data_IF_471832628936
#
_entry.id   IF_471832628936
#
_cell.length_a   1.000
_cell.length_b   1.000
_cell.length_c   1.000
_cell.angle_alpha   90.00
_cell.angle_beta   90.00
_cell.angle_gamma   90.00
#
_symmetry.space_group_name_H-M   'P 1'
#
loop_
_entity.id
_entity.type
_entity.pdbx_description
1 polymer ?
#
# COMPACT_ATOMS: atom_id res chain seq x y z
N UNK A 1 -8.28 2.38 9.18
CA UNK A 1 -7.59 1.63 8.59
C UNK A 1 -7.72 0.24 8.37
N UNK A 2 -8.43 -0.21 7.12
CA UNK A 2 -8.91 -1.52 6.66
C UNK A 2 -8.23 -2.96 7.02
N UNK A 3 -8.45 -3.95 7.46
CA UNK A 3 -7.99 -4.89 7.84
C UNK A 3 -6.66 -5.48 7.09
N UNK A 4 -6.86 -5.68 5.59
CA UNK A 4 -6.57 -6.33 4.34
C UNK A 4 -5.24 -5.01 4.32
N UNK A 5 -5.13 -3.70 4.67
CA UNK A 5 -4.50 -2.88 4.64
C UNK A 5 -3.12 -2.61 5.82
N UNK A 6 -3.76 -2.94 6.61
CA UNK A 6 -3.16 -3.45 8.06
C UNK A 6 -1.73 -4.68 7.65
N UNK A 7 -2.68 -5.26 7.25
CA UNK A 7 -2.05 -6.60 7.47
C UNK A 7 -0.81 -6.77 6.24
N UNK A 8 -1.14 -6.38 5.05
CA UNK A 8 -0.45 -5.83 3.82
C UNK A 8 0.88 -4.70 4.13
N UNK A 9 0.64 -3.92 4.81
CA UNK A 9 1.75 -2.89 5.38
C UNK A 9 2.20 -3.34 6.42
N UNK A 10 2.20 -4.60 7.33
CA UNK A 10 3.12 -5.05 7.99
C UNK A 10 4.29 -6.20 7.18
N UNK A 11 3.48 -6.76 6.40
CA UNK A 11 3.92 -7.54 6.08
C UNK A 11 5.25 -7.00 5.24
N UNK A 12 5.39 -5.92 4.01
CA UNK A 12 5.95 -5.38 3.96
C UNK A 12 7.09 -3.92 4.78
N UNK A 13 6.56 -3.62 5.80
CA UNK A 13 7.18 -2.83 6.93
C UNK A 13 8.48 -3.15 7.14
N UNK A 14 9.12 -4.08 7.18
CA UNK A 14 10.63 -4.58 7.22
C UNK A 14 11.29 -4.26 5.91
N UNK A 15 10.45 -4.24 4.42
CA UNK A 15 11.82 -3.90 3.36
C UNK A 15 11.39 -2.28 3.20
N UNK A 16 10.41 -1.39 3.88
CA UNK A 16 10.72 0.05 3.61
C UNK A 16 11.87 0.76 4.17
N UNK A 17 12.17 1.49 3.53
CA UNK A 17 12.91 3.16 4.12
C UNK A 17 12.23 3.89 5.12
N UNK A 18 11.36 3.88 4.59
CA UNK A 18 10.32 5.13 5.14
C UNK A 18 8.62 4.44 5.70
N UNK A 19 8.92 3.56 6.50
CA UNK A 19 7.65 3.03 7.05
C UNK A 19 6.36 3.62 7.60
N UNK A 20 7.36 4.89 8.46
CA UNK A 20 5.97 5.86 9.01
C UNK A 20 5.66 6.72 8.43
N UNK A 21 6.24 7.28 6.93
CA UNK A 21 6.04 8.16 5.80
C UNK A 21 4.46 7.70 5.24
N UNK A 22 4.77 6.13 5.08
CA UNK A 22 4.27 5.35 4.16
C UNK A 22 2.94 5.37 4.94
N UNK A 23 2.94 5.22 6.12
CA UNK A 23 1.90 4.52 6.87
C UNK A 23 0.88 5.93 7.25
N UNK A 24 0.93 7.35 7.76
CA UNK A 24 0.94 8.48 7.62
C UNK A 24 -0.16 8.60 6.10
N UNK A 25 0.36 8.03 5.24
CA UNK A 25 -0.27 8.19 4.21
C UNK A 25 -1.47 7.43 3.99
N UNK A 26 -0.94 5.98 4.33
CA UNK A 26 -2.50 4.93 4.58
C UNK A 26 -3.52 5.64 5.15
N UNK A 27 -3.19 6.03 6.17
CA UNK A 27 -3.81 6.74 7.35
C UNK A 27 -4.50 7.57 6.73
N UNK A 28 -4.05 8.63 6.23
CA UNK A 28 -4.69 10.04 5.37
C UNK A 28 -5.93 9.46 4.08
N UNK A 29 -5.52 8.62 3.30
CA UNK A 29 -6.39 7.84 2.38
C UNK A 29 -7.35 7.04 3.35
N UNK A 30 -7.46 6.90 4.34
CA UNK A 30 -8.28 5.29 4.96
C UNK A 30 -9.45 5.84 4.56
N UNK A 31 -9.88 5.63 3.44
CA UNK A 31 -11.78 4.98 2.74
C UNK A 31 -11.33 4.67 1.43
N UNK A 32 -12.08 3.74 1.39
CA UNK A 32 -12.17 3.57 0.27
C UNK A 32 -12.25 1.42 0.15
N UNK A 33 -12.30 1.41 -1.14
CA UNK A 33 -11.50 0.06 -1.55
C UNK A 33 -10.77 -0.08 -1.49
N UNK A 34 -9.49 -0.89 -1.60
CA UNK A 34 -7.92 -1.25 -1.82
C UNK A 34 -7.58 -0.52 -2.97
N UNK A 35 -8.58 -1.36 -4.39
CA UNK A 35 -8.53 -0.80 -5.36
C UNK A 35 -8.30 1.15 -5.29
N UNK A 36 -9.18 1.43 -4.79
CA UNK A 36 -8.97 3.51 -4.96
C UNK A 36 -7.92 3.45 -3.94
N UNK A 37 -7.37 3.18 -3.36
CA UNK A 37 -6.74 3.33 -2.53
C UNK A 37 -4.96 3.17 -3.60
N UNK A 38 -4.65 2.13 -4.19
CA UNK A 38 -3.70 1.67 -4.97
C UNK A 38 -3.70 2.83 -6.02
N UNK A 39 -4.59 3.14 -6.74
CA UNK A 39 -5.04 4.50 -7.42
C UNK A 39 -4.13 5.56 -6.91
N UNK A 40 -4.82 5.75 -6.02
CA UNK A 40 -4.13 7.26 -5.02
C UNK A 40 -3.35 7.36 -5.12
N UNK A 41 -2.52 6.09 -4.43
CA UNK A 41 -0.78 5.85 -4.08
C UNK A 41 -0.06 6.07 -5.34
N UNK A 42 -0.67 4.91 -6.67
CA UNK A 42 0.11 5.40 -7.52
C UNK A 42 0.08 6.58 -8.21
N UNK A 43 -1.14 7.52 -8.17
CA UNK A 43 -1.00 9.42 -8.51
C UNK A 43 0.10 10.00 -7.39
N UNK A 44 0.09 9.46 -6.17
CA UNK A 44 1.20 10.43 -5.55
C UNK A 44 2.80 9.93 -5.18
N UNK A 45 3.25 8.69 -5.57
CA UNK A 45 4.08 8.40 -6.06
C UNK A 45 4.74 9.01 -7.62
N UNK A 46 4.38 9.41 -8.27
CA UNK A 46 4.34 10.32 -9.15
C UNK A 46 5.81 11.78 -8.83
N UNK A 47 5.07 12.23 -7.33
CA UNK A 47 5.53 13.18 -7.60
C UNK A 47 6.81 13.56 -6.10
N UNK A 48 6.59 12.02 -6.02
CA UNK A 48 7.59 11.75 -4.80
C UNK A 48 9.01 11.19 -5.41
N UNK A 49 10.01 11.24 -4.55
CA UNK A 49 11.04 10.61 -5.07
C UNK A 49 11.32 9.61 -5.63
N UNK A 50 12.54 8.83 -5.97
CA UNK A 50 12.58 7.48 -6.27
C UNK A 50 12.69 6.13 -4.82
N UNK A 51 13.28 7.17 -3.85
CA UNK A 51 12.73 6.29 -2.40
C UNK A 51 11.24 5.73 -1.94
N UNK A 52 11.06 6.92 -1.82
CA UNK A 52 9.60 6.73 -1.36
C UNK A 52 8.70 6.44 -2.38
N UNK A 53 8.81 6.30 -3.66
CA UNK A 53 8.13 5.43 -4.85
C UNK A 53 8.59 4.27 -4.74
N UNK A 54 9.17 3.76 -4.45
CA UNK A 54 9.90 2.66 -4.19
C UNK A 54 9.17 1.75 -3.10
N UNK A 55 9.15 2.56 -1.50
CA UNK A 55 8.23 2.26 -0.75
C UNK A 55 6.78 1.78 -1.01
N UNK A 56 6.39 2.77 -1.93
CA UNK A 56 4.67 3.00 -2.56
C UNK A 56 4.69 1.49 -3.48
N UNK A 57 5.70 1.75 -3.98
CA UNK A 57 5.31 0.02 -5.13
C UNK A 57 5.67 -1.22 -4.10
N UNK A 58 6.46 -1.42 -2.98
CA UNK A 58 6.58 -2.49 -2.57
C UNK A 58 5.17 -2.47 -1.85
N UNK A 59 4.61 -1.87 -1.14
CA UNK A 59 3.28 -1.80 -0.77
C UNK A 59 2.17 -2.09 -1.66
N UNK A 60 2.46 -1.85 -2.49
CA UNK A 60 0.84 -1.87 -4.23
C UNK A 60 1.17 -3.33 -4.47
N UNK A 61 2.55 -3.73 -4.62
CA UNK A 61 2.85 -5.21 -4.84
C UNK A 61 2.32 -6.12 -4.03
N UNK A 62 2.35 -5.69 -2.96
CA UNK A 62 1.83 -6.91 -1.71
C UNK A 62 0.28 -6.47 -1.84
N UNK A 63 -0.44 -5.57 -2.05
CA UNK A 63 -1.24 -4.98 -1.95
C UNK A 63 -2.39 -5.93 -2.90
N UNK A 64 -1.62 -6.24 -4.22
CA UNK A 64 -2.35 -6.35 -5.26
C UNK A 64 -2.13 -7.95 -5.33
N UNK A 65 -1.37 -8.96 -4.88
CA UNK A 65 -1.06 -10.09 -4.30
C UNK A 65 -1.79 -10.51 -3.44
N UNK A 66 -2.41 -9.92 -2.43
CA UNK A 66 -3.50 -10.36 -1.39
C UNK A 66 -4.87 -10.33 -1.93
N UNK A 67 -5.22 -9.09 -2.50
CA UNK A 67 -6.60 -8.80 -3.56
C UNK A 67 -6.47 -10.06 -4.22
N UNK A 68 -5.77 -10.36 -5.18
CA UNK A 68 -6.34 -11.71 -5.95
C UNK A 68 -5.79 -12.83 -5.56
N UNK A 69 -4.92 -13.25 -4.23
CA UNK A 69 -5.41 -14.30 -3.04
C UNK A 69 -6.71 -14.46 -2.58
N UNK A 70 -7.23 -13.54 -2.36
CA UNK A 70 -8.50 -13.54 -2.11
C UNK A 70 -9.76 -14.10 -2.51
N UNK A 71 -9.34 -13.37 -3.64
CA UNK A 71 -10.59 -13.85 -4.94
C UNK A 71 -10.22 -14.93 -5.66
N UNK A 72 -9.35 -15.67 -5.49
CA UNK A 72 -9.20 -16.97 -5.77
C UNK A 72 -9.23 -18.27 -4.80
N UNK A 73 -10.14 -17.61 -3.95
CA UNK A 73 -9.91 -18.61 -3.04
C UNK A 73 -11.49 -18.93 -2.07
N UNK A 74 -12.60 -19.61 -3.28
CA UNK A 74 -13.54 -20.80 -3.33
C UNK A 74 -13.96 -20.88 -4.31
#
# INVERSE_FOLDING_TARGET
MEEIVQRVFSSVQPYLVYPQELKILLEKKSGGTPERLAEELRKEASNLDEVRRTDIRIFLNELERWTRAGAGGV
#
